data_IF_043011737168
#
_entry.id   IF_043011737168
#
_cell.length_a   1.000
_cell.length_b   1.000
_cell.length_c   1.000
_cell.angle_alpha   90.00
_cell.angle_beta   90.00
_cell.angle_gamma   90.00
#
_symmetry.space_group_name_H-M   'P 1'
#
loop_
_entity.id
_entity.type
_entity.pdbx_description
1 polymer ?
#
# COMPACT_ATOMS: atom_id res chain seq x y z
N UNK A 1 14.79 -12.85 8.61
CA UNK A 1 15.75 -12.38 7.09
C UNK A 1 17.37 -11.77 7.13
N UNK A 2 17.41 -10.97 8.60
CA UNK A 2 18.85 -10.61 8.61
C UNK A 2 19.96 -11.66 8.63
N UNK A 3 19.63 -12.89 9.66
CA UNK A 3 20.29 -13.62 9.42
C UNK A 3 20.73 -14.40 8.14
N UNK A 4 20.11 -14.76 7.32
CA UNK A 4 19.87 -15.38 6.05
C UNK A 4 20.91 -14.85 4.92
N UNK A 5 20.60 -12.79 4.99
CA UNK A 5 21.30 -11.91 3.98
C UNK A 5 22.56 -12.32 4.43
N UNK A 6 23.04 -12.27 6.05
CA UNK A 6 24.59 -12.44 6.26
C UNK A 6 25.10 -13.73 6.49
N UNK A 7 24.97 -14.88 6.06
CA UNK A 7 24.85 -16.26 6.18
C UNK A 7 25.01 -16.27 4.44
N UNK A 8 24.45 -15.88 3.56
CA UNK A 8 24.47 -15.53 2.41
C UNK A 8 25.71 -14.36 1.74
N UNK A 9 26.44 -13.98 3.08
CA UNK A 9 27.48 -12.90 2.46
C UNK A 9 27.21 -11.79 1.58
N UNK A 10 25.82 -11.22 1.62
CA UNK A 10 25.38 -9.92 1.33
C UNK A 10 25.06 -8.88 2.49
N UNK A 11 25.74 -9.29 3.36
CA UNK A 11 25.28 -7.93 4.42
C UNK A 11 26.63 -8.24 5.47
N UNK A 12 26.91 -7.87 6.31
CA UNK A 12 27.72 -8.10 7.20
C UNK A 12 27.39 -7.45 8.40
N UNK A 13 27.29 -8.64 9.64
CA UNK A 13 26.24 -8.69 10.79
C UNK A 13 26.46 -7.36 11.59
N UNK A 14 27.22 -6.46 11.59
CA UNK A 14 27.74 -5.46 12.45
C UNK A 14 26.69 -4.31 11.20
N UNK A 15 26.23 -4.22 10.48
CA UNK A 15 25.21 -3.47 9.64
C UNK A 15 23.83 -4.12 9.55
N UNK A 16 23.84 -5.36 9.46
CA UNK A 16 22.63 -6.08 9.74
C UNK A 16 21.87 -5.70 10.95
N UNK A 17 22.67 -5.76 12.00
CA UNK A 17 22.07 -4.94 13.30
C UNK A 17 21.77 -3.55 13.58
N UNK A 18 22.76 -2.59 12.53
CA UNK A 18 21.97 -1.47 12.97
C UNK A 18 21.52 -1.45 11.46
N UNK A 19 20.82 -1.88 10.92
CA UNK A 19 19.56 -1.88 10.32
C UNK A 19 18.22 -2.15 10.76
N UNK A 20 18.54 -3.32 11.77
CA UNK A 20 17.34 -4.21 12.33
C UNK A 20 16.92 -3.33 13.55
N UNK A 21 17.82 -2.15 14.43
CA UNK A 21 18.06 -0.56 15.24
C UNK A 21 16.60 0.09 14.41
N UNK A 22 17.69 0.46 13.21
CA UNK A 22 17.09 1.60 12.38
C UNK A 22 15.59 1.70 12.43
N UNK A 23 15.02 0.44 11.70
CA UNK A 23 14.15 0.00 11.40
C UNK A 23 12.77 -0.18 12.81
N UNK A 24 13.41 -0.38 13.73
CA UNK A 24 12.28 -0.64 14.63
C UNK A 24 12.44 0.85 15.59
N UNK A 25 13.21 1.78 15.32
CA UNK A 25 13.42 3.48 15.38
C UNK A 25 12.59 3.90 14.67
N UNK A 26 11.88 3.22 13.47
CA UNK A 26 11.41 4.65 12.46
C UNK A 26 10.43 3.54 12.12
N UNK A 27 9.99 2.79 12.82
CA UNK A 27 8.44 1.73 12.59
C UNK A 27 8.32 1.39 11.36
N UNK A 28 9.68 0.86 10.60
CA UNK A 28 9.56 0.50 9.14
C UNK A 28 9.53 -0.94 8.82
N UNK A 29 9.68 -1.50 7.85
CA UNK A 29 10.04 -3.07 7.43
C UNK A 29 11.39 -3.01 7.41
N UNK A 30 12.25 -3.87 8.05
CA UNK A 30 13.54 -4.12 7.86
C UNK A 30 13.78 -3.94 6.39
N UNK A 31 13.27 -5.04 5.37
CA UNK A 31 13.05 -4.40 3.89
C UNK A 31 13.02 -3.02 3.66
N UNK A 32 12.12 -2.56 4.16
CA UNK A 32 12.47 -0.58 3.98
C UNK A 32 13.53 -0.45 3.82
N UNK A 33 14.16 -0.57 5.23
CA UNK A 33 15.39 0.31 5.90
C UNK A 33 16.78 -0.36 4.73
N UNK A 34 16.76 -1.71 4.62
CA UNK A 34 17.97 -2.17 4.13
C UNK A 34 18.06 -1.78 2.76
N UNK A 35 17.03 -1.76 1.72
CA UNK A 35 16.90 -1.20 0.43
C UNK A 35 16.95 0.57 0.58
N UNK A 36 16.56 0.95 1.44
CA UNK A 36 16.84 2.46 1.74
C UNK A 36 18.33 2.86 2.22
N UNK A 37 19.04 1.68 2.72
CA UNK A 37 20.71 2.03 2.73
C UNK A 37 21.20 1.80 2.00
N UNK A 38 20.63 1.36 0.67
CA UNK A 38 21.20 0.89 -0.74
C UNK A 38 22.46 -0.62 -0.35
N UNK A 39 22.32 -0.96 1.01
CA UNK A 39 23.53 -2.46 0.77
C UNK A 39 23.01 -3.34 0.12
N UNK A 40 21.89 -3.74 -0.19
CA UNK A 40 21.16 -4.49 -1.02
C UNK A 40 19.97 -4.53 -2.41
N UNK A 41 20.46 -4.97 -3.47
CA UNK A 41 19.33 -4.35 -4.20
C UNK A 41 17.77 -5.16 -4.01
N UNK A 42 16.70 -4.81 -4.41
CA UNK A 42 15.70 -5.56 -4.54
C UNK A 42 15.51 -6.61 -5.11
N UNK A 43 16.73 -6.78 -6.41
CA UNK A 43 16.45 -8.13 -7.36
C UNK A 43 17.35 -9.16 -5.89
N UNK A 44 18.65 -8.40 -5.65
CA UNK A 44 19.48 -9.60 -5.26
C UNK A 44 19.05 -9.94 -3.77
N UNK A 45 18.23 -9.35 -3.24
CA UNK A 45 17.55 -9.80 -1.92
C UNK A 45 16.51 -10.95 -2.23
N UNK A 46 15.59 -10.32 -3.29
CA UNK A 46 14.80 -11.60 -3.91
C UNK A 46 15.13 -12.73 -4.26
N UNK A 47 16.45 -12.24 -4.90
CA UNK A 47 16.83 -14.05 -5.73
C UNK A 47 17.86 -14.96 -4.21
N UNK A 48 18.53 -14.08 -3.24
CA UNK A 48 19.13 -14.45 -2.06
C UNK A 48 18.27 -14.95 -1.32
N UNK A 49 17.20 -14.36 -0.77
CA UNK A 49 15.83 -15.19 0.33
C UNK A 49 15.28 -16.43 -0.93
N UNK A 50 14.85 -16.27 -2.41
CA UNK A 50 14.75 -17.61 -3.37
C UNK A 50 15.47 -18.62 -2.83
N UNK A 51 16.76 -18.28 -2.96
CA UNK A 51 18.02 -19.61 -2.94
C UNK A 51 17.99 -20.35 -1.62
N UNK A 52 17.75 -19.59 -0.43
CA UNK A 52 18.14 -19.64 0.64
C UNK A 52 16.64 -20.47 1.26
N UNK A 53 15.17 -20.12 0.99
CA UNK A 53 14.26 -20.73 1.76
C UNK A 53 13.55 -21.77 0.61
N UNK A 54 14.01 -21.73 -0.59
CA UNK A 54 13.51 -22.59 -1.18
C UNK A 54 11.92 -22.02 -2.35
N UNK A 55 11.76 -20.35 -2.40
CA UNK A 55 10.46 -20.25 -2.33
C UNK A 55 10.54 -19.73 -4.09
N UNK A 56 9.49 -19.61 -4.84
CA UNK A 56 9.28 -19.13 -6.22
C UNK A 56 9.68 -17.25 -6.29
N UNK A 57 9.88 -17.15 -6.80
CA UNK A 57 10.56 -15.60 -7.09
C UNK A 57 9.25 -15.32 -8.75
N UNK A 58 8.36 -14.01 -8.56
CA UNK A 58 7.44 -13.53 -9.08
C UNK A 58 7.92 -12.12 -9.77
N UNK A 59 8.04 -11.83 -11.06
CA UNK A 59 8.37 -10.84 -11.37
C UNK A 59 6.86 -10.25 -11.85
N UNK A 60 6.69 -8.98 -10.31
CA UNK A 60 5.60 -8.85 -10.35
C UNK A 60 5.16 -7.74 -11.94
N UNK A 61 5.80 -7.20 -12.67
CA UNK A 61 5.73 -5.86 -13.41
C UNK A 61 5.36 -7.60 -14.78
N UNK A 62 5.64 -8.30 -14.74
CA UNK A 62 4.71 -9.34 -15.65
C UNK A 62 3.58 -9.83 -15.60
N UNK A 63 3.37 -9.12 -14.52
CA UNK A 63 1.61 -9.78 -14.34
C UNK A 63 0.93 -8.30 -14.46
N UNK A 64 -0.34 -8.55 -14.78
CA UNK A 64 -1.41 -7.48 -15.21
C UNK A 64 -2.37 -7.45 -14.00
N UNK A 65 -2.12 -6.32 -13.68
CA UNK A 65 -2.58 -5.92 -11.94
C UNK A 65 -4.21 -6.23 -11.95
N UNK A 66 -4.74 -6.49 -13.09
CA UNK A 66 -5.92 -6.03 -13.19
C UNK A 66 -6.84 -7.54 -13.17
N UNK A 67 -5.96 -8.47 -13.20
CA UNK A 67 -5.93 -10.02 -12.98
C UNK A 67 -5.98 -10.58 -11.56
N UNK A 68 -4.81 -9.61 -10.59
CA UNK A 68 -5.10 -10.05 -9.51
C UNK A 68 -5.89 -10.40 -8.44
N UNK A 69 -6.60 -11.02 -7.58
CA UNK A 69 -7.36 -11.38 -6.90
C UNK A 69 -7.55 -9.77 -5.83
N UNK A 70 -8.81 -9.51 -6.11
CA UNK A 70 -8.84 -8.14 -5.12
C UNK A 70 -9.84 -8.24 -4.06
N UNK A 71 -10.04 -7.88 -2.96
CA UNK A 71 -10.83 -8.30 -2.34
C UNK A 71 -10.86 -9.84 -1.11
N UNK A 72 -9.93 -10.37 -1.57
CA UNK A 72 -9.26 -11.60 -0.69
C UNK A 72 -9.10 -11.48 0.92
N UNK A 73 -8.00 -9.77 1.25
CA UNK A 73 -7.49 -9.74 2.15
C UNK A 73 -8.31 -8.32 2.11
N UNK A 74 -8.66 -7.93 3.81
CA UNK A 74 -8.06 -6.47 4.05
C UNK A 74 -7.51 -5.59 3.45
N UNK A 75 -7.65 -4.52 2.73
CA UNK A 75 -6.47 -3.62 2.07
C UNK A 75 -5.86 -2.87 3.23
N UNK A 76 -6.20 -3.15 4.61
CA UNK A 76 -5.27 -2.68 5.48
C UNK A 76 -4.15 -3.78 5.60
N UNK A 77 -4.61 -5.01 6.11
CA UNK A 77 -3.93 -6.15 6.41
C UNK A 77 -2.69 -6.12 4.91
N UNK A 78 -2.84 -5.71 4.04
CA UNK A 78 -2.54 -5.35 2.86
C UNK A 78 -1.20 -4.40 2.64
N UNK A 79 -1.51 -3.55 3.10
CA UNK A 79 -1.02 -2.40 3.05
C UNK A 79 -0.06 -2.21 4.70
N UNK A 80 -0.08 -2.77 5.75
CA UNK A 80 0.57 -2.70 6.57
C UNK A 80 1.66 -4.11 6.40
N UNK A 81 1.45 -4.98 5.70
CA UNK A 81 2.42 -6.47 6.20
C UNK A 81 3.23 -6.31 4.08
N UNK A 82 2.85 -5.15 3.60
CA UNK A 82 3.12 -5.04 2.23
C UNK A 82 3.44 -6.32 1.16
N UNK A 83 2.14 -7.06 1.32
CA UNK A 83 1.72 -8.04 0.44
C UNK A 83 1.00 -7.61 -0.53
N UNK A 84 0.78 -8.94 -1.56
CA UNK A 84 0.15 -9.11 -2.65
C UNK A 84 -0.36 -9.94 -2.80
N UNK A 85 -2.63 -10.27 -3.08
CA UNK A 85 -2.70 -11.89 -3.04
C UNK A 85 -2.39 -11.93 -4.66
N UNK A 86 -1.95 -13.22 -5.07
CA UNK A 86 -1.77 -13.80 -6.18
C UNK A 86 -2.93 -14.87 -6.64
N UNK A 87 -3.41 -15.41 -5.91
CA UNK A 87 -4.30 -16.06 -6.41
C UNK A 87 -5.39 -17.02 -5.28
N UNK A 88 -6.14 -17.67 -5.27
CA UNK A 88 -6.22 -18.85 -4.16
C UNK A 88 -6.67 -20.29 -5.36
N UNK A 89 -6.02 -21.02 -4.05
CA UNK A 89 -6.06 -22.67 -5.35
C UNK A 89 -7.24 -23.39 -3.90
N UNK A 90 -8.50 -23.50 -4.07
CA UNK A 90 -8.45 -24.94 -2.57
C UNK A 90 -8.54 -23.78 -1.64
N UNK A 91 -8.06 -24.68 -0.47
CA UNK A 91 -7.29 -23.68 0.90
C UNK A 91 -6.35 -22.82 1.00
N UNK A 92 -5.41 -22.93 -0.26
CA UNK A 92 -4.15 -22.42 -0.59
C UNK A 92 -4.28 -20.95 -0.74
N UNK A 93 -3.66 -20.11 -0.23
CA UNK A 93 -3.70 -18.69 -0.59
C UNK A 93 -2.48 -18.24 -1.19
N UNK A 94 -2.05 -18.13 -2.25
CA UNK A 94 -0.70 -17.75 -2.66
C UNK A 94 -0.43 -16.05 -2.61
N UNK A 95 0.54 -15.61 -1.62
CA UNK A 95 1.04 -14.35 -1.69
C UNK A 95 2.21 -13.86 -1.79
N UNK A 96 2.20 -12.91 -2.51
CA UNK A 96 2.99 -12.48 -3.12
C UNK A 96 3.93 -10.80 -1.84
N UNK A 97 5.43 -11.12 -1.56
CA UNK A 97 5.87 -10.50 -0.97
C UNK A 97 7.21 -10.25 -0.73
N UNK A 98 7.74 -9.51 -0.21
CA UNK A 98 9.04 -9.39 0.18
C UNK A 98 10.15 -9.88 1.45
N UNK A 99 9.38 -9.93 2.46
CA UNK A 99 9.94 -10.90 3.49
C UNK A 99 8.78 -11.94 4.28
N UNK A 100 9.41 -13.28 3.20
CA UNK A 100 8.83 -14.93 3.56
C UNK A 100 9.06 -14.72 5.28
N UNK A 101 10.07 -14.40 5.59
CA UNK A 101 10.22 -15.19 7.33
C UNK A 101 9.47 -13.80 8.35
N UNK A 102 8.32 -13.24 7.78
CA UNK A 102 7.64 -12.44 8.63
C UNK A 102 6.17 -13.24 9.50
N UNK A 103 6.51 -13.83 10.41
CA UNK A 103 5.58 -14.87 10.81
C UNK A 103 4.07 -14.10 11.57
N UNK A 104 4.57 -13.25 11.81
CA UNK A 104 3.27 -12.40 12.03
C UNK A 104 2.34 -12.20 11.31
N UNK A 105 2.63 -11.89 9.80
CA UNK A 105 2.10 -11.56 8.76
C UNK A 105 1.75 -12.84 8.28
N UNK A 106 1.83 -14.17 8.46
CA UNK A 106 1.64 -15.68 8.03
C UNK A 106 0.35 -15.44 9.30
N UNK A 107 0.39 -15.12 10.34
CA UNK A 107 -0.54 -15.88 11.54
C UNK A 107 -1.66 -15.32 11.26
N UNK A 108 -1.59 -13.63 10.95
CA UNK A 108 -2.70 -12.99 10.98
C UNK A 108 -3.39 -12.89 9.39
N UNK A 109 -2.74 -13.42 8.26
CA UNK A 109 -3.17 -13.36 7.29
C UNK A 109 -4.59 -15.15 6.91
N UNK A 110 -3.89 -16.26 7.86
CA UNK A 110 -4.39 -17.25 8.02
C UNK A 110 -5.70 -16.96 9.09
N UNK A 111 -5.31 -16.21 10.08
CA UNK A 111 -6.67 -16.15 10.54
C UNK A 111 -7.95 -14.85 10.15
N UNK A 112 -7.45 -14.06 9.46
CA UNK A 112 -8.26 -13.03 8.30
C UNK A 112 -8.85 -13.85 7.53
N UNK A 113 -8.29 -14.76 6.83
CA UNK A 113 -8.73 -15.61 5.74
C UNK A 113 -9.56 -17.19 6.02
N UNK A 114 -8.87 -17.56 7.17
CA UNK A 114 -9.29 -18.99 7.01
C UNK A 114 -8.41 -19.63 5.95
N UNK A 115 -7.16 -19.57 5.62
CA UNK A 115 -6.60 -19.99 4.45
C UNK A 115 -5.20 -20.05 5.17
N UNK A 116 -4.65 -21.16 4.37
CA UNK A 116 -3.00 -21.55 4.27
C UNK A 116 -2.01 -20.71 3.25
N UNK A 117 -1.61 -19.71 4.01
CA UNK A 117 -0.73 -19.02 2.81
C UNK A 117 0.43 -19.63 2.62
N UNK A 118 0.60 -19.24 0.95
CA UNK A 118 1.96 -19.58 0.55
C UNK A 118 2.84 -18.59 -0.16
N UNK A 119 4.00 -18.40 0.39
CA UNK A 119 4.88 -16.67 -0.13
C UNK A 119 5.44 -17.62 -1.46
N UNK A 120 5.33 -16.53 -2.05
CA UNK A 120 5.99 -16.33 -3.05
C UNK A 120 6.96 -15.01 -3.10
N UNK A 121 8.06 -15.20 -3.47
CA UNK A 121 8.71 -13.72 -3.16
C UNK A 121 8.77 -12.89 -4.38
N UNK A 122 8.11 -11.73 -3.88
CA UNK A 122 8.52 -10.04 -5.09
C UNK A 122 9.51 -9.52 -5.07
N UNK A 123 10.07 -8.87 -5.81
CA UNK A 123 11.16 -7.42 -5.36
C UNK A 123 10.28 -6.38 -4.71
N UNK A 124 10.33 -5.96 -3.65
CA UNK A 124 10.17 -5.15 -2.87
C UNK A 124 9.63 -3.60 -3.35
N UNK A 125 10.95 -2.99 -4.27
CA UNK A 125 10.43 -1.55 -5.33
C UNK A 125 9.54 -1.74 -6.50
N UNK A 126 8.93 -2.89 -7.07
CA UNK A 126 7.97 -3.39 -7.92
C UNK A 126 6.31 -3.51 -7.06
N UNK A 127 6.66 -4.23 -5.96
CA UNK A 127 5.47 -4.64 -4.90
C UNK A 127 5.17 -3.40 -4.62
N UNK A 128 6.11 -2.01 -3.89
CA UNK A 128 5.90 -1.00 -3.20
C UNK A 128 5.36 -0.43 -4.71
N UNK A 129 5.82 -0.18 -5.70
CA UNK A 129 5.23 0.16 -6.39
C UNK A 129 3.39 -0.01 -6.99
N UNK A 130 3.13 -1.37 -7.08
CA UNK A 130 2.35 -2.22 -7.14
C UNK A 130 1.36 -1.66 -5.73
N UNK A 131 1.67 -1.73 -4.84
CA UNK A 131 0.64 -1.28 -3.77
C UNK A 131 0.07 0.49 -3.57
N UNK A 132 1.32 1.17 -4.20
CA UNK A 132 1.22 2.43 -4.24
C UNK A 132 0.10 2.93 -5.07
N UNK A 133 -0.23 1.85 -6.51
CA UNK A 133 -0.89 2.34 -7.51
C UNK A 133 -2.26 1.51 -6.98
N UNK A 134 -2.46 0.74 -5.99
CA UNK A 134 -3.85 0.29 -5.44
C UNK A 134 -3.84 1.02 -4.35
N UNK A 135 -3.41 2.20 -3.59
CA UNK A 135 -3.64 2.83 -2.67
C UNK A 135 -3.83 4.32 -2.92
N UNK A 136 -3.27 4.45 -4.08
CA UNK A 136 -3.17 5.81 -4.73
C UNK A 136 -4.32 6.32 -5.68
N UNK A 137 -5.39 5.81 -6.19
CA UNK A 137 -6.10 5.64 -7.12
C UNK A 137 -7.45 6.66 -6.36
N UNK A 138 -7.46 6.85 -5.44
CA UNK A 138 -8.10 7.84 -4.66
C UNK A 138 -7.87 9.30 -4.04
N UNK A 139 -6.59 9.12 -2.94
CA UNK A 139 -6.38 10.44 -2.22
C UNK A 139 -5.21 10.60 -3.45
N UNK A 140 -4.35 10.33 -3.58
CA UNK A 140 -3.66 10.71 -4.48
C UNK A 140 -3.71 11.48 -5.48
N UNK A 141 -4.81 11.26 -6.36
CA UNK A 141 -5.89 12.03 -7.27
C UNK A 141 -6.42 13.07 -6.92
N UNK A 142 -6.99 13.12 -5.54
CA UNK A 142 -6.92 14.29 -4.72
C UNK A 142 -6.18 15.18 -4.54
N UNK A 143 -5.08 14.83 -3.80
CA UNK A 143 -4.07 15.99 -3.37
C UNK A 143 -3.21 16.20 -4.51
N UNK A 144 -2.91 15.27 -6.55
CA UNK A 144 -2.76 15.89 -7.60
C UNK A 144 -3.55 16.92 -7.75
N UNK A 145 -4.95 16.99 -7.55
CA UNK A 145 -5.91 17.42 -8.18
C UNK A 145 -5.93 19.10 -7.14
N UNK A 146 -5.67 18.92 -5.95
CA UNK A 146 -5.19 20.15 -4.38
C UNK A 146 -3.72 20.66 -5.18
N UNK A 147 -2.90 19.93 -5.81
CA UNK A 147 -1.76 20.68 -6.03
C UNK A 147 -1.72 21.28 -7.56
N UNK A 148 -2.37 20.58 -8.27
CA UNK A 148 -2.46 20.89 -9.93
C UNK A 148 -2.98 22.61 -9.60
N UNK A 149 -2.32 23.55 -9.99
CA UNK A 149 -2.77 24.42 -10.49
C UNK A 149 -4.17 25.06 -11.33
N UNK A 150 -5.15 24.53 -10.94
CA UNK A 150 -6.30 24.75 -11.80
C UNK A 150 -6.82 26.48 -11.30
N UNK A 151 -6.06 27.00 -11.88
CA UNK A 151 -6.91 28.19 -12.06
C UNK A 151 -8.20 28.66 -12.33
N UNK A 152 -8.77 28.48 -11.55
CA UNK A 152 -10.54 28.44 -11.78
C UNK A 152 -10.58 29.88 -11.87
N UNK A 153 -10.43 30.86 -12.56
CA UNK A 153 -10.80 32.14 -12.58
C UNK A 153 -11.92 31.82 -12.60
N UNK A 154 -12.94 32.14 -11.47
CA UNK A 154 -13.88 32.46 -10.67
C UNK A 154 -13.96 34.25 -10.65
N UNK A 155 -14.04 34.95 -11.42
CA UNK A 155 -14.33 36.20 -11.71
C UNK A 155 -15.87 36.26 -10.85
N UNK A 156 -15.75 36.60 -9.89
CA UNK A 156 -16.89 37.02 -9.00
C UNK A 156 -16.63 38.12 -8.15
N UNK A 157 -16.47 39.39 -8.23
CA UNK A 157 -16.61 40.32 -7.64
C UNK A 157 -17.53 40.46 -6.51
N UNK A 158 -17.06 40.05 -5.00
CA UNK A 158 -17.69 40.64 -3.52
C UNK A 158 -16.89 40.53 -2.57
N UNK A 159 -16.20 41.17 -2.05
CA UNK A 159 -16.34 41.17 -0.92
C UNK A 159 -15.75 40.11 0.35
N UNK A 160 -14.46 40.93 0.76
CA UNK A 160 -14.03 40.55 2.47
C UNK A 160 -13.55 39.34 3.34
N UNK A 161 -12.23 39.12 3.46
CA UNK A 161 -11.43 38.84 4.12
C UNK A 161 -12.24 37.92 5.41
N UNK A 162 -12.05 36.48 5.22
CA UNK A 162 -12.47 35.62 6.68
C UNK A 162 -10.96 34.78 6.45
N UNK A 163 -10.55 34.95 7.86
CA UNK A 163 -9.41 34.10 8.11
C UNK A 163 -9.20 32.70 8.14
N UNK A 164 -7.52 32.49 7.52
CA UNK A 164 -6.91 31.07 7.33
C UNK A 164 -7.47 30.35 8.15
N UNK A 165 -7.97 30.44 9.51
CA UNK A 165 -8.44 29.54 10.83
C UNK A 165 -9.75 28.78 10.37
N UNK A 166 -10.64 29.30 9.92
CA UNK A 166 -12.00 28.69 9.90
C UNK A 166 -11.88 27.16 8.50
N UNK A 167 -10.93 27.68 7.54
CA UNK A 167 -11.16 26.98 6.13
C UNK A 167 -10.30 25.21 6.84
N UNK A 168 -9.91 25.41 7.65
CA UNK A 168 -8.56 23.71 8.72
C UNK A 168 -10.34 23.21 9.26
N UNK A 169 -11.49 23.78 10.19
CA UNK A 169 -12.08 23.35 10.81
C UNK A 169 -13.27 23.00 10.06
N UNK A 170 -13.20 22.99 8.76
CA UNK A 170 -14.49 23.12 7.68
C UNK A 170 -13.87 21.74 7.24
N UNK A 171 -12.57 21.28 6.74
CA UNK A 171 -12.27 20.05 6.17
C UNK A 171 -12.27 18.88 7.13
N UNK A 172 -12.47 19.13 8.45
CA UNK A 172 -12.75 18.11 9.66
C UNK A 172 -14.12 17.95 9.96
N UNK A 173 -15.00 18.66 9.04
CA UNK A 173 -16.58 17.91 9.03
C UNK A 173 -16.80 16.52 8.62
N UNK A 174 -17.69 16.27 9.55
CA UNK A 174 -17.93 14.62 9.17
C UNK A 174 -18.64 14.27 7.77
N UNK A 175 -19.53 15.91 7.48
CA UNK A 175 -20.41 15.85 6.38
C UNK A 175 -19.20 16.03 5.02
N UNK A 176 -18.32 16.86 5.13
CA UNK A 176 -17.13 16.98 3.98
C UNK A 176 -16.40 15.54 3.87
N UNK A 177 -16.07 14.97 4.81
CA UNK A 177 -15.35 13.61 4.49
C UNK A 177 -16.12 12.82 3.90
N UNK A 178 -17.34 12.41 4.11
CA UNK A 178 -18.99 12.17 4.01
C UNK A 178 -18.93 12.12 1.98
N UNK A 179 -19.04 13.30 1.96
CA UNK A 179 -18.87 13.82 0.79
C UNK A 179 -18.12 13.51 -0.18
N UNK A 180 -16.25 14.11 0.62
CA UNK A 180 -15.08 13.63 -0.21
C UNK A 180 -15.32 11.53 -0.74
N UNK A 181 -15.56 11.26 0.56
CA UNK A 181 -15.98 9.40 0.17
C UNK A 181 -16.87 9.20 -1.07
N UNK A 182 -18.11 9.46 -0.90
CA UNK A 182 -19.12 9.41 -1.65
C UNK A 182 -18.40 9.89 -3.20
N UNK A 183 -17.83 11.10 -3.35
CA UNK A 183 -16.72 11.47 -5.24
C UNK A 183 -15.83 10.79 -5.24
N UNK A 184 -15.22 10.29 -4.57
CA UNK A 184 -14.10 9.28 -4.32
C UNK A 184 -14.66 7.69 -4.97
N UNK A 185 -15.62 7.01 -4.28
CA UNK A 185 -16.08 5.70 -4.77
C UNK A 185 -16.70 5.98 -6.09
N UNK A 186 -17.88 7.32 -6.27
CA UNK A 186 -18.21 7.58 -8.08
C UNK A 186 -16.80 7.28 -8.76
N UNK A 187 -15.63 7.78 -8.40
CA UNK A 187 -14.97 7.92 -9.30
C UNK A 187 -14.28 6.73 -9.77
N UNK A 188 -14.19 5.80 -8.71
CA UNK A 188 -13.73 4.48 -9.12
C UNK A 188 -14.70 3.36 -9.87
N UNK A 189 -16.00 4.01 -9.62
CA UNK A 189 -16.92 2.71 -10.00
C UNK A 189 -16.84 3.96 -11.77
N UNK A 190 -15.99 4.26 -11.76
CA UNK A 190 -16.19 5.42 -13.14
C UNK A 190 -17.85 6.07 -13.51
N UNK A 191 -18.50 6.16 -12.76
CA UNK A 191 -19.79 6.98 -12.73
C UNK A 191 -19.22 8.57 -14.04
N UNK A 192 -20.13 8.87 -14.50
CA UNK A 192 -20.32 9.84 -15.41
C UNK A 192 -20.90 10.91 -14.19
N UNK A 193 -21.75 10.58 -13.84
CA UNK A 193 -23.09 11.40 -13.07
C UNK A 193 -22.82 11.34 -11.29
N UNK A 194 -23.11 12.19 -10.82
CA UNK A 194 -23.60 11.66 -9.07
C UNK A 194 -24.85 12.68 -9.04
N UNK A 195 -26.30 11.99 -8.84
CA UNK A 195 -26.97 12.61 -8.15
C UNK A 195 -27.38 12.38 -7.00
N UNK A 196 -27.86 13.70 -6.72
CA UNK A 196 -27.88 14.00 -4.69
C UNK A 196 -29.60 14.54 -4.83
N UNK A 197 -30.60 13.54 -4.18
CA UNK A 197 -31.72 13.30 -4.42
C UNK A 197 -32.17 14.24 -2.96
N UNK A 198 -32.51 14.48 -2.01
CA UNK A 198 -33.31 15.09 -0.84
C UNK A 198 -34.83 14.28 -1.25
N UNK A 199 -34.41 13.17 0.10
CA UNK A 199 -36.18 12.96 0.25
C UNK A 199 -36.53 13.63 1.44
N UNK A 200 -37.75 13.45 1.96
CA UNK A 200 -38.62 14.22 3.11
C UNK A 200 -37.54 13.38 4.61
N UNK A 201 -37.40 12.37 4.35
CA UNK A 201 -37.39 11.95 5.48
C UNK A 201 -35.82 10.95 5.65
N UNK A 202 -35.10 11.20 4.29
CA UNK A 202 -33.92 10.39 4.47
C UNK A 202 -33.03 11.12 3.49
N UNK A 203 -31.88 10.90 3.59
CA UNK A 203 -30.69 11.22 2.31
C UNK A 203 -30.45 10.41 1.58
#
# INVERSE_FOLDING_TARGET
MARVLVHAGKLNGKTAEGLVKTAAERKTSFVSALIAAGSVSAADLAHTLSGALALPVLDLASVEAERLPRNVIDGKLVAQYQIVVLGKRGNRLFIGGADPTDQEAVERIKFATQLSPEWVIVEYDKLAKHLSSLGGSASDTIEQLADGDFDFDITDEATEQESAESIAEVEDAPVVRFLQKMLIDAINARASDLHFEPFEYNY
#
